data_IF_164931417092
#
_entry.id   IF_164931417092
#
_cell.length_a   1.000
_cell.length_b   1.000
_cell.length_c   1.000
_cell.angle_alpha   90.00
_cell.angle_beta   90.00
_cell.angle_gamma   90.00
#
_symmetry.space_group_name_H-M   'P 1'
#
loop_
_entity.id
_entity.type
_entity.pdbx_description
1 polymer ?
#
# COMPACT_ATOMS: atom_id res chain seq x y z
N UNK A 1 -0.52 13.21 11.86
CA UNK A 1 -0.96 13.21 10.89
C UNK A 1 -1.12 14.47 10.79
N UNK A 2 -1.29 15.09 9.05
CA UNK A 2 -1.82 15.61 8.92
C UNK A 2 -3.13 15.98 8.05
N UNK A 3 -3.22 15.00 7.73
CA UNK A 3 -4.60 14.51 6.51
C UNK A 3 -4.95 12.85 7.58
N UNK A 4 -6.54 13.36 7.98
CA UNK A 4 -7.24 12.43 8.40
C UNK A 4 -7.62 11.18 7.66
N UNK A 5 -6.97 10.13 7.59
CA UNK A 5 -7.39 8.88 6.16
C UNK A 5 -8.07 7.71 7.12
N UNK A 6 -8.70 7.09 6.23
CA UNK A 6 -9.73 5.83 6.52
C UNK A 6 -9.11 4.73 5.45
N UNK A 7 -9.40 3.21 6.00
CA UNK A 7 -8.89 2.11 4.93
C UNK A 7 -7.29 2.32 4.84
N UNK A 8 -6.80 3.49 5.10
CA UNK A 8 -5.09 3.01 5.23
C UNK A 8 -4.05 2.21 5.42
N UNK A 9 -2.85 2.09 5.11
CA UNK A 9 -2.26 1.06 5.45
C UNK A 9 -0.69 1.76 6.08
N UNK A 10 -0.69 1.55 7.42
CA UNK A 10 0.38 1.68 8.08
C UNK A 10 1.95 1.25 7.92
N UNK A 11 2.95 0.94 7.34
CA UNK A 11 4.20 0.08 7.14
C UNK A 11 5.81 0.86 8.02
N UNK A 12 5.87 -0.07 8.56
CA UNK A 12 7.31 0.33 9.89
C UNK A 12 8.50 0.19 8.63
N UNK A 13 9.04 1.17 8.30
CA UNK A 13 9.94 1.27 7.62
C UNK A 13 11.76 0.63 7.82
N UNK A 14 12.72 0.19 7.27
CA UNK A 14 13.86 0.12 8.17
C UNK A 14 14.72 1.03 8.64
N UNK A 15 14.11 2.26 8.81
CA UNK A 15 14.73 3.20 9.47
C UNK A 15 14.03 3.87 10.33
N UNK A 16 13.04 2.92 10.78
CA UNK A 16 12.21 2.95 12.09
C UNK A 16 11.20 4.25 12.00
N UNK A 17 10.56 4.88 10.68
CA UNK A 17 10.32 5.64 10.40
C UNK A 17 8.66 5.10 9.81
N UNK A 18 7.54 5.56 10.26
CA UNK A 18 6.03 4.88 9.90
C UNK A 18 5.39 4.86 8.56
N UNK A 19 5.21 4.33 7.44
CA UNK A 19 4.74 5.38 6.34
C UNK A 19 3.28 4.53 6.32
N UNK A 20 2.80 6.18 6.17
CA UNK A 20 1.34 5.60 5.72
C UNK A 20 0.74 5.88 4.69
N UNK A 21 -0.21 5.25 4.08
CA UNK A 21 -0.46 5.34 2.46
C UNK A 21 -1.88 4.86 2.29
N UNK A 22 -2.96 5.58 1.68
CA UNK A 22 -4.42 5.16 1.31
C UNK A 22 -4.89 6.28 1.18
N UNK A 23 -6.07 6.30 1.53
CA UNK A 23 -7.40 7.52 1.15
C UNK A 23 -7.22 8.19 2.50
N UNK A 24 -7.11 9.88 2.11
CA UNK A 24 -8.44 10.21 2.82
C UNK A 24 -9.71 10.31 3.16
N UNK A 25 -10.08 11.09 4.32
CA UNK A 25 -11.65 11.11 4.58
C UNK A 25 -12.36 11.48 3.96
N UNK A 26 -12.18 12.67 3.67
CA UNK A 26 -12.65 13.59 2.79
C UNK A 26 -13.39 13.71 1.27
N UNK A 27 -13.09 12.30 0.82
CA UNK A 27 -13.39 11.93 -0.48
C UNK A 27 -12.23 12.37 -1.84
N UNK A 28 -11.68 13.29 -0.96
CA UNK A 28 -10.76 13.49 -2.11
C UNK A 28 -9.83 12.77 -2.75
N UNK A 29 -9.28 12.87 -4.40
CA UNK A 29 -8.62 12.09 -4.96
C UNK A 29 -7.34 11.78 -4.45
N UNK A 30 -7.03 12.27 -3.61
CA UNK A 30 -5.46 13.16 -2.86
C UNK A 30 -4.91 11.46 -2.69
N UNK A 31 -3.65 11.18 -3.25
CA UNK A 31 -3.06 10.38 -3.35
C UNK A 31 -1.56 10.44 -2.18
N UNK A 32 -2.00 11.39 -1.58
CA UNK A 32 -0.41 11.97 -1.17
C UNK A 32 -0.22 10.60 -0.35
N UNK A 33 0.98 10.91 0.69
CA UNK A 33 1.42 9.54 1.15
C UNK A 33 2.64 10.82 2.76
N UNK A 34 2.28 9.83 3.93
CA UNK A 34 2.99 10.99 4.97
C UNK A 34 3.96 9.75 5.40
N UNK A 35 4.85 10.23 6.15
CA UNK A 35 5.96 9.57 7.01
C UNK A 35 6.29 10.11 8.47
N UNK A 36 5.75 9.17 9.84
CA UNK A 36 5.49 9.82 10.91
C UNK A 36 6.90 9.04 11.40
N UNK A 37 8.08 9.92 12.20
CA UNK A 37 8.86 9.38 13.00
C UNK A 37 8.28 9.61 14.53
N UNK A 38 8.50 8.35 14.77
CA UNK A 38 8.60 7.85 16.56
C UNK A 38 9.21 8.59 17.12
N UNK A 39 10.71 9.00 16.71
CA UNK A 39 11.50 9.46 17.85
C UNK A 39 11.21 11.16 18.28
N UNK A 40 10.87 11.90 16.82
CA UNK A 40 10.38 13.20 16.97
C UNK A 40 9.17 13.49 17.03
N UNK A 41 8.10 12.35 16.98
CA UNK A 41 6.57 12.81 16.90
C UNK A 41 6.42 13.76 15.47
N UNK A 42 6.98 14.11 14.84
CA UNK A 42 6.70 15.06 13.58
C UNK A 42 6.23 13.96 12.27
N UNK A 43 5.07 14.57 11.77
CA UNK A 43 4.70 14.12 10.26
C UNK A 43 5.72 14.72 8.93
N UNK A 44 5.88 14.01 8.39
CA UNK A 44 6.36 14.88 6.97
C UNK A 44 5.83 13.94 5.48
N UNK A 45 5.51 15.15 4.79
CA UNK A 45 4.94 14.59 3.32
C UNK A 45 5.79 13.37 2.52
N UNK A 46 5.91 12.52 1.67
CA UNK A 46 6.66 12.03 0.89
C UNK A 46 5.79 11.84 -0.56
N UNK A 47 6.69 11.11 -1.14
CA UNK A 47 5.97 11.57 -2.29
C UNK A 47 4.70 10.51 -2.53
N UNK A 48 3.32 10.68 -3.88
CA UNK A 48 2.21 10.38 -3.35
C UNK A 48 2.10 9.18 -4.50
N UNK A 49 1.26 8.33 -4.34
CA UNK A 49 0.75 6.95 -5.21
C UNK A 49 0.75 7.76 -6.51
N UNK A 50 0.98 6.07 -6.90
CA UNK A 50 0.40 6.74 -8.41
C UNK A 50 -1.46 6.22 -9.08
N UNK A 51 -1.62 5.61 -7.97
CA UNK A 51 -2.94 5.98 -7.93
C UNK A 51 -4.30 5.59 -6.74
N UNK A 52 -5.38 6.94 -6.67
CA UNK A 52 -6.14 6.56 -5.16
C UNK A 52 -6.53 5.18 -5.20
N UNK A 53 -6.10 4.51 -4.12
CA UNK A 53 -6.65 3.44 -3.43
C UNK A 53 -6.96 3.41 -2.04
N UNK A 54 -7.77 2.50 -1.05
CA UNK A 54 -8.24 2.11 0.11
C UNK A 54 -8.59 0.65 0.14
N UNK A 55 -8.64 -0.29 1.42
CA UNK A 55 -8.52 -1.34 1.73
C UNK A 55 -7.41 -2.29 0.46
N UNK A 56 -6.36 -1.44 0.09
CA UNK A 56 -4.78 -2.52 0.02
C UNK A 56 -4.14 -2.79 0.87
N UNK A 57 -3.28 -3.26 0.57
CA UNK A 57 -2.28 -3.90 1.28
C UNK A 57 -0.83 -3.81 0.92
N UNK A 58 -0.26 -3.68 2.20
CA UNK A 58 1.07 -3.02 1.84
C UNK A 58 2.27 -3.75 2.70
N UNK A 59 3.26 -4.48 2.23
CA UNK A 59 4.40 -5.11 2.18
C UNK A 59 5.37 -4.72 2.48
N UNK A 60 6.02 -4.42 3.31
CA UNK A 60 7.61 -3.83 3.51
C UNK A 60 8.16 -5.63 3.09
N UNK A 61 9.58 -5.35 2.09
CA UNK A 61 9.78 -6.32 1.33
C UNK A 61 11.64 -6.39 1.93
N UNK A 62 11.60 -7.31 1.74
CA UNK A 62 13.43 -7.50 2.23
C UNK A 62 14.59 -6.20 1.92
N UNK A 63 14.50 -5.86 0.46
CA UNK A 63 14.98 -4.98 0.50
C UNK A 63 14.82 -3.44 1.28
N UNK A 64 13.68 -3.40 1.94
CA UNK A 64 13.12 -2.28 2.44
C UNK A 64 12.16 -1.34 1.91
N UNK A 65 11.67 -1.86 0.63
CA UNK A 65 10.92 -1.14 -0.26
C UNK A 65 9.60 -1.56 0.38
N UNK A 66 8.74 -0.46 -0.26
CA UNK A 66 6.86 -0.98 0.38
C UNK A 66 6.58 -1.41 -0.65
N UNK A 67 5.70 -2.37 -0.97
CA UNK A 67 4.80 -2.99 -2.41
C UNK A 67 3.63 -3.18 -1.66
N UNK A 68 2.30 -2.44 -2.67
CA UNK A 68 1.11 -2.10 -2.32
C UNK A 68 0.64 -2.46 -3.35
N UNK A 69 -0.78 -3.42 -2.74
CA UNK A 69 -0.87 -4.72 -3.61
C UNK A 69 -2.86 -4.18 -3.66
N UNK A 70 -3.28 -3.87 -4.76
CA UNK A 70 -4.88 -3.99 -4.86
C UNK A 70 -5.90 -2.94 -4.26
N UNK A 71 -6.28 -3.31 -3.94
CA UNK A 71 -7.39 -2.42 -3.48
C UNK A 71 -8.50 -2.08 -4.03
N UNK A 72 -9.40 -0.43 -3.75
CA UNK A 72 -10.66 0.35 -4.45
C UNK A 72 -10.45 1.33 -4.51
N UNK A 73 -10.50 1.93 -6.14
CA UNK A 73 -10.62 3.18 -6.54
C UNK A 73 -11.92 3.37 -6.97
N UNK A 74 -13.00 3.96 -5.90
CA UNK A 74 -14.51 4.42 -5.41
C UNK A 74 -15.07 2.68 -6.07
N UNK A 75 -15.96 2.63 -7.03
CA UNK A 75 -16.57 1.18 -6.97
C UNK A 75 -15.30 -0.22 -7.65
N UNK A 76 -14.64 0.54 -7.99
CA UNK A 76 -13.27 -0.23 -9.02
C UNK A 76 -12.09 -1.49 -8.23
N UNK A 77 -12.28 -2.07 -8.47
CA UNK A 77 -11.05 -3.01 -7.93
C UNK A 77 -9.83 -3.13 -8.73
N UNK A 78 -9.06 -2.64 -8.12
CA UNK A 78 -7.40 -2.36 -8.55
C UNK A 78 -6.69 -4.22 -8.81
N UNK A 79 -6.10 -4.24 -10.01
CA UNK A 79 -5.14 -5.12 -10.26
C UNK A 79 -3.73 -4.85 -9.77
N UNK A 80 -2.95 -3.62 -10.16
CA UNK A 80 -2.04 -2.35 -9.84
C UNK A 80 -1.48 -2.78 -8.63
N UNK A 81 -0.33 -2.99 -8.91
CA UNK A 81 0.79 -2.67 -7.92
C UNK A 81 1.55 -1.49 -8.09
N UNK A 82 1.89 -0.90 -6.52
CA UNK A 82 2.81 -0.06 -6.67
C UNK A 82 3.70 -0.19 -5.32
N UNK A 83 5.01 0.40 -6.13
CA UNK A 83 6.20 0.53 -5.34
C UNK A 83 6.65 1.44 -4.82
N UNK A 84 7.15 1.62 -3.15
CA UNK A 84 7.53 3.24 -2.69
C UNK A 84 8.94 2.68 -2.08
N UNK A 85 10.01 3.23 -2.63
CA UNK A 85 11.07 3.90 -2.48
C UNK A 85 11.70 4.55 -1.45
N UNK A 86 11.92 4.62 0.05
CA UNK A 86 12.12 5.15 0.89
C UNK A 86 13.51 5.85 0.94
N UNK A 87 14.34 6.02 0.21
CA UNK A 87 15.64 6.31 -0.15
C UNK A 87 15.45 7.76 -0.85
N UNK A 88 14.15 7.59 -2.11
CA UNK A 88 13.75 9.19 -2.64
C UNK A 88 12.81 8.92 -2.73
N UNK A 89 11.92 8.87 -1.53
CA UNK A 89 10.16 9.04 -1.18
C UNK A 89 9.31 8.93 -2.17
N UNK A 90 9.78 8.29 -3.75
CA UNK A 90 9.37 8.04 -4.73
C UNK A 90 8.62 6.54 -4.54
N UNK A 91 7.08 6.73 -5.87
CA UNK A 91 6.18 5.84 -6.05
C UNK A 91 6.18 5.51 -7.36
N UNK A 92 6.33 3.95 -7.95
CA UNK A 92 6.09 3.61 -8.95
C UNK A 92 4.95 2.64 -9.27
N UNK A 93 4.62 2.01 -10.30
CA UNK A 93 3.43 1.26 -10.89
C UNK A 93 5.20 0.20 -11.21
N UNK A 94 4.59 -1.28 -11.02
CA UNK A 94 4.99 -2.11 -11.05
C UNK A 94 4.01 -3.47 -11.64
N UNK A 95 4.54 -4.41 -11.76
CA UNK A 95 3.76 -5.96 -12.55
C UNK A 95 2.10 -5.89 -11.68
N UNK A 96 1.25 -5.73 -12.22
CA UNK A 96 -0.79 -6.11 -11.98
C UNK A 96 -0.28 -7.46 -11.48
N UNK A 97 -1.30 -7.82 -10.57
CA UNK A 97 -1.83 -9.03 -10.17
C UNK A 97 -2.61 -9.62 -11.15
N UNK A 98 -2.78 -10.87 -11.61
CA UNK A 98 -3.75 -11.59 -12.44
C UNK A 98 -5.19 -11.20 -12.45
N UNK A 99 -5.41 -11.05 -11.16
CA UNK A 99 -7.05 -10.71 -10.66
C UNK A 99 -7.09 -9.57 -9.58
N UNK A 100 -7.97 -8.49 -10.28
CA UNK A 100 -7.82 -7.25 -8.94
C UNK A 100 -8.55 -7.68 -7.95
N UNK A 101 -8.38 -7.62 -6.74
CA UNK A 101 -8.71 -7.88 -5.55
C UNK A 101 -8.60 -6.46 -4.30
N UNK A 102 -9.21 -7.14 -3.63
CA UNK A 102 -9.63 -6.01 -2.36
C UNK A 102 -9.80 -7.42 -1.50
N UNK A 103 -9.95 -6.44 -0.27
CA UNK A 103 -9.84 -7.42 1.28
C UNK A 103 -8.71 -8.47 1.56
N UNK A 104 -7.75 -8.82 0.60
CA UNK A 104 -6.94 -9.81 0.49
C UNK A 104 -5.78 -9.72 1.60
N UNK A 105 -5.37 -10.83 1.88
CA UNK A 105 -4.03 -10.36 2.86
C UNK A 105 -2.51 -10.70 2.00
N UNK A 106 -1.36 -9.95 2.06
CA UNK A 106 -0.31 -9.93 2.17
C UNK A 106 0.32 -10.18 2.87
N UNK A 107 1.83 -10.93 2.69
CA UNK A 107 2.43 -11.30 3.42
C UNK A 107 4.12 -11.73 2.33
N UNK A 108 5.08 -10.73 3.15
CA UNK A 108 6.42 -10.96 2.98
C UNK A 108 6.92 -11.73 2.96
N UNK A 109 7.47 -13.10 2.01
CA UNK A 109 8.33 -14.06 2.02
C UNK A 109 9.74 -13.56 2.45
N UNK A 110 10.84 -14.54 2.69
CA UNK A 110 12.07 -14.66 2.93
C UNK A 110 12.97 -14.09 1.96
N UNK A 111 12.44 -14.80 0.48
CA UNK A 111 13.18 -14.19 -0.91
C UNK A 111 12.77 -12.64 -1.60
N UNK A 112 11.80 -12.39 -0.86
CA UNK A 112 11.89 -10.80 -0.91
C UNK A 112 10.33 -10.95 -1.87
N UNK A 113 9.69 -11.78 -2.07
CA UNK A 113 8.24 -11.62 -3.06
C UNK A 113 7.20 -11.61 -1.90
N UNK A 114 6.27 -10.95 -2.25
CA UNK A 114 5.01 -11.13 -1.48
C UNK A 114 4.18 -11.85 -1.62
N UNK A 115 3.49 -12.71 -0.76
CA UNK A 115 2.39 -13.51 -1.12
C UNK A 115 0.95 -12.77 -1.13
N UNK A 116 0.60 -12.87 -2.02
CA UNK A 116 -0.89 -11.74 -2.21
C UNK A 116 -2.34 -14.07 -2.31
N UNK A 117 -3.02 -13.52 -1.13
CA UNK A 117 -4.08 -14.53 -0.74
C UNK A 117 -5.01 -14.14 0.01
N UNK A 118 -6.41 -14.69 -0.78
CA UNK A 118 -8.15 -14.67 -0.51
C UNK A 118 -8.02 -13.80 -1.13
N UNK A 119 -9.12 -12.54 -0.80
CA UNK A 119 -9.87 -11.06 -1.22
C UNK A 119 -11.19 -11.67 -2.22
N UNK A 120 -11.56 -10.85 -2.56
CA UNK A 120 -12.55 -10.84 -3.40
C UNK A 120 -12.81 -9.76 -4.78
N UNK A 121 -13.41 -9.98 -5.67
CA UNK A 121 -13.80 -9.15 -7.07
C UNK A 121 -15.18 -9.09 -7.90
N UNK A 122 -15.75 -8.68 -6.91
CA UNK A 122 -17.36 -9.15 -6.88
C UNK A 122 -17.89 -10.39 -6.66
N UNK A 123 -16.95 -11.64 -5.96
CA UNK A 123 -17.14 -13.06 -5.74
C UNK A 123 -15.84 -13.43 -4.94
N UNK A 124 -15.71 -14.10 -4.00
CA UNK A 124 -14.82 -14.77 -3.31
C UNK A 124 -13.60 -15.56 -3.88
N UNK A 125 -11.98 -15.11 -3.80
CA UNK A 125 -11.38 -15.37 -4.44
C UNK A 125 -10.26 -16.38 -3.84
N UNK A 126 -9.56 -17.20 -4.13
CA UNK A 126 -8.77 -18.25 -3.40
C UNK A 126 -7.40 -18.23 -3.71
N UNK A 127 -6.57 -18.13 -2.69
CA UNK A 127 -5.08 -18.48 -2.73
C UNK A 127 -4.53 -19.20 -3.84
N UNK A 128 -4.24 -18.57 -4.42
CA UNK A 128 -2.98 -19.37 -5.87
C UNK A 128 -1.66 -18.80 -5.85
N UNK A 129 -0.80 -20.01 -4.51
CA UNK A 129 0.62 -19.86 -4.94
C UNK A 129 1.15 -19.60 -6.11
N UNK A 130 2.27 -18.87 -5.76
CA UNK A 130 3.20 -18.61 -7.41
C UNK A 130 4.66 -19.17 -6.55
#
# INVERSE_FOLDING_TARGET
MNITRYYHTASILKNGMVLISGRPFDDTLDISTELYDPSTGMWTNTGSMCSQRAHHKASVLTDGKVLVTGGLQGFDRLASTELYDPSTGSWINTGNMITARWQHTASTLENGIALIAGGQNGKPLGTRGI
#
